data_IF_639888814781
#
_entry.id   IF_639888814781
#
_cell.length_a   1.000
_cell.length_b   1.000
_cell.length_c   1.000
_cell.angle_alpha   90.00
_cell.angle_beta   90.00
_cell.angle_gamma   90.00
#
_symmetry.space_group_name_H-M   'P 1'
#
loop_
_entity.id
_entity.type
_entity.pdbx_description
1 polymer ?
#
# COMPACT_ATOMS: atom_id res chain seq x y z
N UNK A 1 5.56 -0.58 -13.25
CA UNK A 1 5.28 0.84 -12.25
C UNK A 1 6.49 1.42 -12.87
N UNK A 2 7.73 0.96 -12.89
CA UNK A 2 9.08 1.59 -12.96
C UNK A 2 9.20 2.24 -14.49
N UNK A 3 8.25 2.00 -15.39
CA UNK A 3 8.67 2.58 -16.43
C UNK A 3 6.74 3.52 -16.52
N UNK A 4 7.55 4.62 -16.95
CA UNK A 4 6.43 5.90 -16.80
C UNK A 4 5.43 5.50 -18.32
N UNK A 5 6.04 5.59 -19.65
CA UNK A 5 5.23 5.25 -20.26
C UNK A 5 3.69 4.37 -20.20
N UNK A 6 4.39 3.02 -19.49
CA UNK A 6 3.32 1.98 -19.45
C UNK A 6 2.56 2.37 -18.17
N UNK A 7 2.48 2.96 -17.24
CA UNK A 7 1.79 3.96 -16.00
C UNK A 7 0.85 4.81 -17.13
N UNK A 8 1.46 5.60 -17.62
CA UNK A 8 0.67 6.93 -18.15
C UNK A 8 -0.42 6.48 -18.71
N UNK A 9 -0.55 4.76 -20.17
CA UNK A 9 -1.27 4.38 -20.96
C UNK A 9 -2.49 3.29 -19.87
N UNK A 10 -1.90 2.95 -18.58
CA UNK A 10 -2.49 2.67 -17.51
C UNK A 10 -3.58 3.33 -16.92
N UNK A 11 -3.14 4.56 -17.02
CA UNK A 11 -4.26 5.39 -16.26
C UNK A 11 -4.68 6.33 -16.95
N UNK A 12 -5.06 6.48 -18.38
CA UNK A 12 -6.07 6.92 -18.75
C UNK A 12 -7.59 6.53 -19.27
N UNK A 13 -7.87 7.64 -18.31
CA UNK A 13 -9.68 6.99 -18.45
C UNK A 13 -10.24 6.42 -17.25
N UNK A 14 -9.00 6.43 -15.87
CA UNK A 14 -9.07 5.72 -15.06
C UNK A 14 -9.69 6.83 -14.14
N UNK A 15 -10.62 6.34 -13.32
CA UNK A 15 -11.23 6.95 -11.43
C UNK A 15 -10.14 7.20 -11.15
N UNK A 16 -9.68 5.91 -10.32
CA UNK A 16 -9.37 5.70 -9.37
C UNK A 16 -7.89 4.46 -9.52
N UNK A 17 -6.95 4.67 -8.95
CA UNK A 17 -5.97 3.42 -8.94
C UNK A 17 -5.46 3.05 -7.45
N UNK A 18 -5.68 1.89 -7.83
CA UNK A 18 -5.04 1.15 -6.21
C UNK A 18 -3.58 0.55 -6.19
N UNK A 19 -2.23 1.53 -6.06
CA UNK A 19 -0.94 1.50 -5.90
C UNK A 19 -0.36 0.39 -4.34
N UNK A 20 -0.22 -0.86 -5.47
CA UNK A 20 0.51 -1.74 -4.54
C UNK A 20 1.96 -1.98 -5.03
N UNK A 21 3.15 -2.29 -4.07
CA UNK A 21 3.87 -1.98 -4.93
C UNK A 21 5.18 -3.28 -3.62
N UNK A 22 5.16 -4.55 -4.46
CA UNK A 22 6.21 -5.27 -3.52
C UNK A 22 7.54 -4.83 -2.58
N UNK A 23 7.32 -5.75 -1.88
CA UNK A 23 8.59 -5.45 -0.80
C UNK A 23 9.93 -5.70 -1.62
N UNK A 24 10.54 -4.63 -2.02
CA UNK A 24 11.48 -4.64 -3.68
C UNK A 24 12.45 -3.74 -3.80
N UNK A 25 13.28 -3.25 -4.41
CA UNK A 25 14.32 -2.04 -4.40
C UNK A 25 13.02 -0.97 -5.54
N UNK A 26 12.91 -0.03 -5.49
CA UNK A 26 11.96 0.28 -6.17
C UNK A 26 10.86 1.43 -6.22
N UNK A 27 10.66 1.27 -4.75
CA UNK A 27 9.42 2.03 -4.53
C UNK A 27 9.23 3.00 -4.86
N UNK A 28 10.58 3.86 -4.45
CA UNK A 28 10.36 5.34 -4.55
C UNK A 28 10.74 6.20 -6.21
N UNK A 29 10.87 5.05 -6.92
CA UNK A 29 10.79 5.49 -8.72
C UNK A 29 9.76 5.24 -8.89
N UNK A 30 8.96 3.99 -8.32
CA UNK A 30 7.55 3.37 -8.77
C UNK A 30 6.21 4.78 -8.31
N UNK A 31 6.34 5.01 -6.95
CA UNK A 31 5.97 6.05 -6.01
C UNK A 31 6.01 7.29 -7.24
N UNK A 32 6.95 8.24 -7.94
CA UNK A 32 7.01 8.98 -8.56
C UNK A 32 5.95 9.13 -9.97
N UNK A 33 6.93 7.85 -10.43
CA UNK A 33 5.65 7.87 -11.77
C UNK A 33 4.48 7.25 -11.61
N UNK A 34 3.62 6.74 -10.33
CA UNK A 34 2.62 6.84 -10.03
C UNK A 34 1.63 8.27 -9.62
N UNK A 35 2.28 9.07 -9.08
CA UNK A 35 1.97 10.40 -9.04
C UNK A 35 2.17 11.32 -10.32
N UNK A 36 3.10 10.96 -10.73
CA UNK A 36 3.33 11.75 -12.69
C UNK A 36 2.16 11.46 -13.31
N UNK A 37 1.75 10.10 -13.43
CA UNK A 37 1.45 9.73 -13.99
C UNK A 37 -0.55 10.17 -13.96
N UNK A 38 -0.67 9.61 -12.80
CA UNK A 38 -2.20 9.78 -12.18
C UNK A 38 -2.54 11.74 -12.18
N UNK A 39 -1.60 12.38 -12.14
CA UNK A 39 -1.78 14.11 -12.37
C UNK A 39 -2.20 14.05 -13.57
N UNK A 40 -1.24 13.61 -14.22
CA UNK A 40 -1.77 13.96 -16.07
C UNK A 40 -2.65 13.69 -16.42
N UNK A 41 -3.29 12.19 -16.22
CA UNK A 41 -4.21 11.68 -16.85
C UNK A 41 -6.04 11.85 -15.85
N UNK A 42 -5.55 12.84 -14.80
CA UNK A 42 -6.79 13.31 -13.87
C UNK A 42 -7.16 12.63 -13.23
N UNK A 43 -6.55 11.63 -12.49
CA UNK A 43 -6.95 10.51 -11.54
C UNK A 43 -7.64 11.12 -10.43
N UNK A 44 -8.58 10.33 -10.20
CA UNK A 44 -9.15 11.21 -8.93
C UNK A 44 -9.25 10.90 -7.77
N UNK A 45 -8.65 9.37 -7.65
CA UNK A 45 -8.07 8.79 -6.11
C UNK A 45 -6.89 8.01 -6.53
N UNK A 46 -5.82 7.81 -5.58
CA UNK A 46 -4.97 6.84 -4.74
C UNK A 46 -5.44 5.99 -3.98
N UNK A 47 -5.52 4.71 -3.56
CA UNK A 47 -5.94 3.68 -2.63
C UNK A 47 -4.04 3.45 -2.48
N UNK A 48 -3.00 3.71 -1.83
CA UNK A 48 -2.00 3.29 -1.78
C UNK A 48 -2.14 2.37 -0.17
N UNK A 49 -1.25 1.08 -0.79
CA UNK A 49 -0.61 -0.20 0.31
C UNK A 49 0.63 0.53 0.85
N UNK A 50 0.47 1.03 1.82
CA UNK A 50 1.49 1.31 2.88
C UNK A 50 1.81 -0.55 3.51
N UNK A 51 1.94 0.49 5.43
CA UNK A 51 2.49 -0.76 6.22
C UNK A 51 1.73 -0.19 7.43
N UNK A 52 1.94 -1.29 8.31
CA UNK A 52 1.24 -0.37 9.42
C UNK A 52 2.25 0.00 10.34
N UNK A 53 3.62 -0.36 9.95
CA UNK A 53 4.75 -0.13 10.54
C UNK A 53 5.34 1.35 9.85
N UNK A 54 4.71 1.58 9.08
CA UNK A 54 5.00 3.00 8.20
C UNK A 54 5.19 3.97 8.99
N UNK A 55 6.47 4.39 9.94
CA UNK A 55 6.54 5.87 10.75
C UNK A 55 8.07 5.49 10.72
N UNK A 56 8.33 7.06 11.44
CA UNK A 56 9.89 7.52 10.87
C UNK A 56 10.64 6.38 12.30
N UNK A 57 10.43 6.20 13.57
CA UNK A 57 10.85 5.30 14.13
C UNK A 57 10.89 3.55 13.98
N UNK A 58 10.79 3.47 13.05
CA UNK A 58 10.72 2.06 12.52
C UNK A 58 11.70 1.51 12.08
N UNK A 59 11.95 0.39 12.99
CA UNK A 59 13.83 -0.24 13.03
C UNK A 59 13.96 -0.63 11.41
N UNK A 60 12.71 -0.78 10.64
CA UNK A 60 13.23 -1.31 9.32
C UNK A 60 13.14 -0.95 8.42
N UNK A 61 13.91 -0.65 7.28
CA UNK A 61 13.99 0.16 6.37
C UNK A 61 13.08 0.02 5.41
N UNK A 62 12.85 -0.84 4.59
CA UNK A 62 10.73 -1.37 4.44
C UNK A 62 10.03 -0.28 4.83
N UNK A 63 9.59 -0.41 6.05
CA UNK A 63 8.76 0.64 6.75
C UNK A 63 9.11 1.92 6.74
N UNK A 64 10.45 2.31 6.89
CA UNK A 64 10.96 3.73 6.65
C UNK A 64 10.27 4.09 5.13
N UNK A 65 11.07 3.12 4.49
CA UNK A 65 10.44 3.55 2.62
C UNK A 65 9.09 3.53 2.48
N UNK A 66 8.38 3.39 2.88
CA UNK A 66 6.79 3.26 2.93
C UNK A 66 6.07 4.54 3.57
N UNK A 67 6.73 4.84 4.29
CA UNK A 67 6.65 6.27 5.30
C UNK A 67 6.96 7.37 4.34
N UNK A 68 7.82 7.44 3.67
CA UNK A 68 8.46 8.02 2.69
C UNK A 68 7.54 8.75 1.46
N UNK A 69 7.40 7.35 1.18
CA UNK A 69 6.25 6.86 -0.32
C UNK A 69 4.54 7.55 0.37
N UNK A 70 4.55 7.47 1.76
CA UNK A 70 3.22 8.27 2.15
C UNK A 70 3.35 9.51 1.75
N UNK A 71 4.65 10.21 2.33
CA UNK A 71 4.99 11.61 2.24
C UNK A 71 4.89 12.34 0.92
N UNK A 72 5.91 11.61 0.05
CA UNK A 72 5.53 11.93 -1.12
C UNK A 72 4.42 12.08 -2.06
N UNK A 73 3.58 11.03 -2.18
CA UNK A 73 1.90 10.90 -2.39
C UNK A 73 1.05 11.83 -1.96
N UNK A 74 1.13 12.11 -0.50
CA UNK A 74 0.93 13.18 0.07
C UNK A 74 0.50 14.91 -0.49
N UNK A 75 1.55 14.89 -1.09
CA UNK A 75 1.93 16.09 -2.29
C UNK A 75 1.15 16.22 -3.71
N UNK A 76 0.67 15.23 -3.73
CA UNK A 76 0.36 14.98 -4.91
C UNK A 76 -0.97 16.21 -4.99
N UNK A 77 -1.67 16.62 -6.49
CA UNK A 77 -3.21 16.96 -5.89
C UNK A 77 -4.49 15.96 -5.91
N UNK A 78 -3.82 14.96 -6.26
CA UNK A 78 -4.35 13.67 -6.45
C UNK A 78 -5.10 13.67 -5.01
N UNK A 79 -6.55 13.08 -4.47
CA UNK A 79 -6.95 12.68 -3.16
C UNK A 79 -6.09 11.20 -3.06
N UNK A 80 -5.52 11.04 -2.25
CA UNK A 80 -4.73 9.65 -1.65
C UNK A 80 -5.16 9.43 -0.12
N UNK A 81 -5.74 7.55 -0.38
CA UNK A 81 -5.76 7.43 1.02
C UNK A 81 -4.87 6.22 1.27
N UNK A 82 -4.18 5.99 2.13
CA UNK A 82 -2.70 5.13 2.68
C UNK A 82 -3.46 4.54 3.82
N UNK A 83 -3.71 2.66 3.10
CA UNK A 83 -4.03 1.73 3.53
C UNK A 83 -2.77 1.01 4.36
N UNK A 84 -2.91 0.98 5.84
CA UNK A 84 -2.16 0.08 6.64
C UNK A 84 -2.35 -0.92 6.95
N UNK A 85 -2.44 -2.52 6.25
CA UNK A 85 -2.47 -3.45 7.12
C UNK A 85 -1.64 -3.85 7.97
N UNK A 86 -2.33 -5.11 8.78
CA UNK A 86 -1.62 -5.49 9.55
C UNK A 86 -1.30 -6.97 8.67
N UNK A 87 -0.51 -7.63 9.13
CA UNK A 87 -0.20 -9.20 8.86
C UNK A 87 -1.53 -9.78 7.89
N UNK A 88 -1.57 -10.40 6.68
CA UNK A 88 -2.15 -11.23 6.13
C UNK A 88 -2.85 -12.49 6.38
N UNK A 89 -4.10 -12.56 6.90
CA UNK A 89 -4.53 -14.13 7.25
C UNK A 89 -4.11 -15.42 6.63
N UNK A 90 -3.55 -14.91 5.42
CA UNK A 90 -3.55 -16.54 4.51
C UNK A 90 -1.88 -16.48 4.69
N UNK A 91 -0.76 -15.57 5.12
CA UNK A 91 0.36 -16.05 5.36
C UNK A 91 1.27 -16.97 5.61
N UNK A 92 0.36 -17.71 7.40
CA UNK A 92 0.40 -18.35 8.12
C UNK A 92 0.41 -19.63 7.02
N UNK A 93 -0.64 -19.81 5.96
CA UNK A 93 -0.86 -21.06 5.17
C UNK A 93 0.37 -21.00 4.52
N UNK A 94 0.88 -20.27 3.73
CA UNK A 94 1.93 -19.86 2.84
C UNK A 94 3.28 -20.07 3.48
N UNK A 95 3.72 -19.66 4.42
CA UNK A 95 4.80 -19.43 5.81
C UNK A 95 5.01 -21.12 6.67
N UNK A 96 3.57 -22.14 6.05
CA UNK A 96 4.07 -23.11 6.74
C UNK A 96 5.17 -24.05 6.15
N UNK A 97 5.88 -24.71 6.94
CA UNK A 97 6.83 -25.75 6.44
C UNK A 97 6.13 -27.22 6.65
N UNK A 98 4.51 -27.28 7.00
CA UNK A 98 4.25 -28.50 6.78
C UNK A 98 4.59 -29.35 8.35
N UNK A 99 5.08 -28.43 9.30
CA UNK A 99 5.11 -29.66 10.58
C UNK A 99 4.02 -29.07 11.27
N UNK A 100 4.04 -29.40 12.78
CA UNK A 100 2.84 -29.13 13.35
C UNK A 100 3.05 -27.71 14.14
N UNK A 101 3.93 -27.36 14.13
CA UNK A 101 4.44 -25.77 14.81
C UNK A 101 4.30 -24.75 13.77
N UNK A 102 3.71 -23.75 13.85
CA UNK A 102 3.96 -22.51 13.03
C UNK A 102 5.35 -21.41 14.24
N UNK A 103 6.42 -20.91 13.77
CA UNK A 103 6.95 -20.04 14.65
C UNK A 103 7.43 -18.85 13.88
N UNK A 104 7.21 -17.82 14.97
CA UNK A 104 7.06 -16.51 14.17
C UNK A 104 8.05 -15.85 14.63
N UNK A 105 9.07 -14.64 14.91
CA UNK A 105 9.78 -13.70 15.43
C UNK A 105 9.22 -12.64 16.26
N UNK A 106 7.73 -12.97 16.92
CA UNK A 106 6.92 -12.31 17.35
C UNK A 106 7.26 -11.99 18.98
N UNK A 107 7.92 -13.08 20.00
CA UNK A 107 8.10 -12.97 20.98
C UNK A 107 6.83 -12.88 21.84
N UNK A 108 6.46 -12.36 22.80
CA UNK A 108 4.65 -11.96 23.57
C UNK A 108 4.06 -10.80 23.02
N UNK A 109 4.68 -10.34 20.97
CA UNK A 109 3.54 -9.79 20.57
C UNK A 109 2.28 -10.15 19.95
N UNK A 110 1.65 -9.42 19.80
CA UNK A 110 0.13 -9.30 19.63
C UNK A 110 -0.21 -8.84 18.62
N UNK A 111 -0.94 -10.02 17.64
CA UNK A 111 -0.80 -9.33 16.42
C UNK A 111 -2.33 -10.17 15.91
N UNK A 112 -3.26 -9.18 15.06
CA UNK A 112 -4.24 -9.40 14.53
C UNK A 112 -4.67 -9.05 12.74
N UNK A 113 -4.18 -10.43 12.70
CA UNK A 113 -4.09 -11.00 11.23
C UNK A 113 -5.64 -10.64 10.24
N UNK A 114 -5.47 -10.04 9.13
CA UNK A 114 -6.35 -9.57 8.12
C UNK A 114 -6.90 -10.10 7.06
N UNK A 115 -7.97 -10.62 6.71
CA UNK A 115 -8.00 -11.70 4.91
C UNK A 115 -7.57 -10.26 4.14
N UNK A 116 -6.97 -10.92 3.12
CA UNK A 116 -7.02 -9.87 1.81
C UNK A 116 -8.10 -9.56 1.59
N UNK A 117 -9.33 -10.70 1.42
CA UNK A 117 -10.65 -10.25 0.98
C UNK A 117 -11.53 -8.51 1.32
N UNK A 118 -10.95 -9.06 3.10
CA UNK A 118 -11.36 -7.87 3.73
C UNK A 118 -10.98 -6.74 3.60
N UNK A 119 -10.15 -6.36 3.14
CA UNK A 119 -8.74 -5.28 2.81
C UNK A 119 -9.58 -4.72 1.44
N UNK A 120 -9.58 -5.90 0.80
CA UNK A 120 -10.46 -5.75 -0.59
C UNK A 120 -11.77 -4.87 -0.55
N UNK A 121 -12.79 -5.15 0.11
CA UNK A 121 -13.89 -4.60 0.33
C UNK A 121 -13.48 -3.28 1.30
N UNK A 122 -12.54 -2.99 1.91
CA UNK A 122 -12.76 -1.44 2.41
C UNK A 122 -11.99 -0.77 1.31
N UNK A 123 -11.10 -1.09 0.16
CA UNK A 123 -10.57 -0.70 -0.79
C UNK A 123 -11.14 -0.24 -1.79
N UNK A 124 -12.24 -1.31 -1.83
CA UNK A 124 -13.53 -1.55 -3.09
C UNK A 124 -14.27 0.18 -3.01
N UNK A 125 -14.48 0.25 -1.58
CA UNK A 125 -15.31 1.34 -1.02
C UNK A 125 -14.71 2.66 -1.05
N UNK A 126 -13.35 2.81 -1.02
CA UNK A 126 -12.64 4.55 -1.19
C UNK A 126 -13.31 5.34 -1.94
N UNK A 127 -12.99 4.76 -3.39
CA UNK A 127 -13.84 5.49 -4.78
C UNK A 127 -14.57 6.55 -4.41
N UNK A 128 -15.98 5.86 -4.07
CA UNK A 128 -17.29 6.49 -3.44
C UNK A 128 -16.96 7.39 -2.63
N UNK A 129 -16.35 7.66 -1.96
CA UNK A 129 -15.83 9.17 -1.32
C UNK A 129 -14.59 9.46 -0.82
N UNK A 130 -13.64 9.90 -1.85
CA UNK A 130 -12.20 10.12 -1.79
C UNK A 130 -12.00 10.78 -0.77
N UNK A 131 -11.15 10.71 -0.29
CA UNK A 131 -10.87 11.99 0.85
C UNK A 131 -8.49 11.90 0.96
N UNK A 132 -8.57 13.36 0.70
CA UNK A 132 -6.68 13.63 0.76
C UNK A 132 -6.12 13.22 1.84
N UNK A 133 -5.14 12.60 2.67
CA UNK A 133 -4.29 12.38 3.21
C UNK A 133 -5.05 11.53 4.65
N UNK A 134 -5.98 10.43 4.04
CA UNK A 134 -6.41 9.44 5.02
C UNK A 134 -5.64 8.77 5.28
N UNK A 135 -5.50 7.70 6.56
CA UNK A 135 -5.13 6.73 6.85
C UNK A 135 -5.56 5.53 7.48
N UNK A 136 -6.29 4.72 6.85
CA UNK A 136 -6.80 3.42 7.34
C UNK A 136 -5.71 2.16 7.94
N UNK A 137 -5.59 1.80 9.18
CA UNK A 137 -5.54 0.66 9.92
C UNK A 137 -6.42 -0.14 9.63
N UNK A 138 -5.76 -1.20 8.71
CA UNK A 138 -6.66 -2.34 8.69
C UNK A 138 -6.29 -3.71 8.77
#
# INVERSE_FOLDING_TARGET
>A
MRDLGSLDRATKGIDALYFTYPIRLGLMDATANVVQAAEENEVRAIMNMSQISARRESAGNAARRHRVAERVLDRSPVAVTHLRPTFFAEWPITMWDGTGTLRFPFADGRHVPIAASDQARVIAAIPEDPRSGHVINI
#
